data_IF_311028682659
#
_entry.id   IF_311028682659
#
_cell.length_a   1.000
_cell.length_b   1.000
_cell.length_c   1.000
_cell.angle_alpha   90.00
_cell.angle_beta   90.00
_cell.angle_gamma   90.00
#
_symmetry.space_group_name_H-M   'P 1'
#
loop_
_entity.id
_entity.type
_entity.pdbx_description
1 polymer ?
#
# COMPACT_ATOMS: atom_id res chain seq x y z
N UNK A 1 -12.32 23.87 -13.59
CA UNK A 1 -12.92 22.53 -14.71
C UNK A 1 -13.22 21.81 -12.72
N UNK A 2 -14.07 21.30 -12.82
CA UNK A 2 -14.58 20.42 -11.64
C UNK A 2 -14.26 19.21 -12.17
N UNK A 3 -13.30 18.21 -11.62
CA UNK A 3 -13.00 16.82 -11.70
C UNK A 3 -14.09 15.79 -10.84
N UNK A 4 -14.36 14.74 -11.51
CA UNK A 4 -15.19 14.09 -10.75
C UNK A 4 -14.85 13.56 -9.32
N UNK A 5 -15.59 13.22 -8.23
CA UNK A 5 -14.76 12.76 -7.10
C UNK A 5 -13.97 11.83 -7.10
N UNK A 6 -14.31 10.88 -7.84
CA UNK A 6 -13.17 9.11 -8.37
C UNK A 6 -11.50 9.95 -9.01
N UNK A 7 -11.79 10.99 -9.40
CA UNK A 7 -10.29 11.53 -9.66
C UNK A 7 -9.55 12.56 -8.37
N UNK A 8 -10.42 13.35 -7.75
CA UNK A 8 -10.17 13.92 -6.22
C UNK A 8 -9.91 13.19 -5.43
N UNK A 9 -10.47 11.92 -4.98
CA UNK A 9 -10.17 10.86 -3.99
C UNK A 9 -8.59 10.83 -4.67
N UNK A 10 -8.47 10.09 -5.62
CA UNK A 10 -6.93 9.29 -6.38
C UNK A 10 -6.24 10.25 -6.13
N UNK A 11 -6.65 11.62 -6.93
CA UNK A 11 -5.46 12.63 -6.62
C UNK A 11 -4.81 12.91 -4.98
N UNK A 12 -5.72 13.18 -4.12
CA UNK A 12 -5.60 13.13 -2.70
C UNK A 12 -4.60 11.90 -2.40
N UNK A 13 -5.37 10.77 -2.53
CA UNK A 13 -4.82 9.07 -2.44
C UNK A 13 -2.98 9.05 -2.49
N UNK A 14 -2.45 10.10 -3.64
CA UNK A 14 -1.56 9.66 -4.09
C UNK A 14 -0.72 11.01 -4.07
N UNK A 15 -1.35 11.94 -3.78
CA UNK A 15 -0.78 13.53 -3.30
C UNK A 15 -0.06 14.29 -4.81
N UNK A 16 -0.88 14.20 -5.69
CA UNK A 16 -0.92 15.00 -6.82
C UNK A 16 -2.25 15.66 -7.19
N UNK A 17 -1.61 16.08 -8.37
CA UNK A 17 -2.65 17.02 -9.02
C UNK A 17 -3.23 16.18 -9.75
N UNK A 18 -5.07 16.57 -9.64
CA UNK A 18 -6.25 16.32 -10.18
C UNK A 18 -6.07 16.02 -11.84
N UNK A 19 -5.57 16.79 -12.32
CA UNK A 19 -5.36 17.15 -13.78
C UNK A 19 -4.20 15.85 -14.10
N UNK A 20 -3.22 15.36 -13.30
CA UNK A 20 -2.48 14.48 -14.10
C UNK A 20 -3.35 12.85 -14.23
N UNK A 21 -4.29 12.69 -13.07
CA UNK A 21 -4.87 11.70 -12.83
C UNK A 21 -6.14 11.94 -14.01
N UNK A 22 -6.34 12.71 -14.32
CA UNK A 22 -7.63 12.83 -15.20
C UNK A 22 -6.60 12.43 -16.77
N UNK A 23 -5.69 13.04 -17.04
CA UNK A 23 -5.24 12.44 -18.09
C UNK A 23 -4.77 11.14 -17.87
N UNK A 24 -4.00 10.71 -16.72
CA UNK A 24 -3.38 9.48 -16.79
C UNK A 24 -4.62 8.28 -17.09
N UNK A 25 -6.09 8.79 -16.50
CA UNK A 25 -7.28 7.98 -16.91
C UNK A 25 -7.53 7.88 -18.35
N UNK A 26 -7.54 9.13 -19.34
CA UNK A 26 -7.64 9.12 -20.48
C UNK A 26 -6.62 8.24 -21.38
N UNK A 27 -5.65 8.37 -20.76
CA UNK A 27 -4.23 7.59 -21.49
C UNK A 27 -4.71 6.28 -21.21
N UNK A 28 -4.91 5.91 -19.78
CA UNK A 28 -5.21 4.13 -19.31
C UNK A 28 -5.96 3.82 -20.17
N UNK A 29 -7.33 4.29 -20.88
CA UNK A 29 -8.55 3.96 -21.23
C UNK A 29 -8.08 3.24 -22.57
N UNK A 30 -7.14 4.67 -23.48
CA UNK A 30 -6.77 4.65 -24.69
C UNK A 30 -6.18 3.25 -24.91
N UNK A 31 -5.27 2.58 -23.77
CA UNK A 31 -3.84 2.14 -23.85
C UNK A 31 -4.87 0.44 -24.08
N UNK A 32 -5.95 0.60 -22.92
CA UNK A 32 -6.24 -0.71 -22.20
C UNK A 32 -7.74 -1.23 -24.23
N UNK A 33 -8.50 -0.07 -24.76
CA UNK A 33 -8.63 -0.60 -26.24
C UNK A 33 -7.34 -0.77 -27.20
N UNK A 34 -6.60 -0.51 -27.48
CA UNK A 34 -5.73 -0.62 -28.37
C UNK A 34 -5.32 -2.53 -27.31
N UNK A 35 -5.20 -2.52 -26.07
CA UNK A 35 -4.40 -3.87 -25.91
C UNK A 35 -5.42 -5.02 -26.63
N UNK A 36 -6.88 -4.46 -26.06
CA UNK A 36 -7.76 -5.32 -26.13
C UNK A 36 -7.82 -5.69 -27.80
N UNK A 37 -8.04 -4.68 -28.34
CA UNK A 37 -7.93 -4.44 -30.16
C UNK A 37 -6.42 -5.41 -30.78
N UNK A 38 -5.54 -5.78 -30.03
CA UNK A 38 -4.36 -6.25 -30.71
C UNK A 38 -4.32 -7.72 -30.08
N UNK A 39 -4.48 -7.96 -28.95
CA UNK A 39 -3.75 -9.03 -28.01
C UNK A 39 -4.90 -10.06 -27.97
N UNK A 40 -6.08 -9.26 -27.43
CA UNK A 40 -7.51 -10.25 -26.56
C UNK A 40 -8.27 -9.61 -27.90
N UNK A 41 -8.57 -10.09 -28.81
CA UNK A 41 -9.60 -9.54 -30.17
C UNK A 41 -10.73 -10.37 -30.04
N UNK A 42 -10.51 -12.00 -29.27
CA UNK A 42 -11.22 -12.60 -29.20
C UNK A 42 -11.89 -12.47 -28.29
N UNK A 43 -11.72 -11.23 -26.70
CA UNK A 43 -12.33 -11.14 -25.77
C UNK A 43 -13.63 -10.56 -25.69
N UNK A 44 -14.58 -10.39 -25.62
CA UNK A 44 -15.68 -9.26 -25.22
C UNK A 44 -14.86 -8.33 -24.27
N UNK A 45 -15.72 -6.57 -24.36
CA UNK A 45 -15.18 -5.98 -23.48
C UNK A 45 -15.28 -5.81 -21.65
N UNK A 46 -16.13 -6.92 -21.89
CA UNK A 46 -16.47 -7.53 -20.39
C UNK A 46 -15.49 -8.33 -19.85
N UNK A 47 -15.23 -9.58 -20.68
CA UNK A 47 -13.98 -10.27 -20.58
C UNK A 47 -13.05 -9.71 -20.22
N UNK A 48 -12.55 -8.90 -20.90
CA UNK A 48 -11.03 -8.47 -20.87
C UNK A 48 -11.34 -7.61 -19.60
N UNK A 49 -12.48 -6.78 -19.22
CA UNK A 49 -12.79 -5.97 -18.22
C UNK A 49 -12.34 -6.72 -16.91
N UNK A 50 -12.85 -8.22 -16.72
CA UNK A 50 -12.98 -8.83 -15.45
C UNK A 50 -11.03 -9.66 -15.54
N UNK A 51 -10.83 -9.94 -16.89
CA UNK A 51 -9.13 -10.73 -16.73
C UNK A 51 -8.44 -9.44 -16.09
N UNK A 52 -8.34 -8.30 -16.97
CA UNK A 52 -7.80 -6.84 -15.99
C UNK A 52 -8.54 -6.44 -15.07
N UNK A 53 -9.24 -6.91 -14.02
CA UNK A 53 -10.29 -5.72 -13.29
C UNK A 53 -10.47 -6.76 -12.02
N UNK A 54 -9.23 -7.41 -11.25
CA UNK A 54 -9.12 -7.07 -9.96
C UNK A 54 -9.33 -5.77 -9.88
N UNK A 55 -10.37 -4.78 -9.45
CA UNK A 55 -10.13 -3.38 -9.26
C UNK A 55 -9.51 -2.77 -8.52
N UNK A 56 -8.39 -2.89 -7.77
CA UNK A 56 -6.85 -2.36 -7.87
C UNK A 56 -6.36 -1.77 -8.99
N UNK A 57 -5.94 -3.40 -10.07
CA UNK A 57 -4.78 -2.90 -10.89
C UNK A 57 -5.14 -1.87 -11.70
N UNK A 58 -6.59 -2.07 -12.35
CA UNK A 58 -6.69 -0.20 -13.00
C UNK A 58 -6.11 0.66 -12.40
N UNK A 59 -6.58 0.93 -11.07
CA UNK A 59 -6.46 2.17 -10.39
C UNK A 59 -4.65 2.26 -10.06
N UNK A 60 -4.05 0.80 -9.83
CA UNK A 60 -2.76 1.24 -9.75
C UNK A 60 -2.24 1.39 -11.08
N UNK A 61 -2.56 1.38 -12.17
CA UNK A 61 -2.03 1.36 -13.17
C UNK A 61 -2.33 2.77 -13.64
N UNK A 62 -3.28 3.48 -13.67
CA UNK A 62 -3.78 5.13 -13.71
C UNK A 62 -2.80 5.84 -12.18
N UNK A 63 -3.03 5.60 -11.11
CA UNK A 63 -2.06 6.05 -9.96
C UNK A 63 -0.25 6.79 -11.12
N UNK A 64 -0.17 4.91 -10.95
CA UNK A 64 1.21 4.80 -12.11
C UNK A 64 1.48 5.96 -13.08
N UNK A 65 1.17 6.13 -14.01
CA UNK A 65 0.87 6.76 -15.21
C UNK A 65 0.83 8.36 -14.79
N UNK A 66 -0.43 8.71 -13.52
CA UNK A 66 -0.96 10.06 -13.08
C UNK A 66 0.83 10.67 -12.33
N UNK A 67 1.82 9.66 -11.48
CA UNK A 67 3.07 10.20 -10.98
C UNK A 67 3.43 10.43 -11.98
N UNK A 68 4.06 9.56 -12.91
CA UNK A 68 4.96 9.36 -13.93
C UNK A 68 4.65 11.10 -14.72
N UNK A 69 3.37 11.21 -14.80
CA UNK A 69 3.13 12.95 -15.43
C UNK A 69 2.86 13.94 -14.96
N UNK A 70 3.46 13.53 -13.31
CA UNK A 70 4.09 14.67 -12.68
C UNK A 70 5.13 14.76 -12.21
N UNK A 71 6.08 14.03 -13.14
CA UNK A 71 7.47 14.06 -12.85
C UNK A 71 8.03 12.76 -11.62
N UNK A 72 6.90 12.78 -11.10
CA UNK A 72 7.35 10.98 -9.82
C UNK A 72 7.83 10.42 -9.53
N UNK A 73 8.83 10.08 -10.93
CA UNK A 73 8.97 8.40 -11.60
C UNK A 73 9.46 7.40 -10.14
N UNK A 74 9.90 7.97 -9.36
CA UNK A 74 9.91 6.94 -8.36
C UNK A 74 9.05 6.67 -7.64
N UNK A 75 8.58 7.50 -6.92
CA UNK A 75 7.23 7.08 -6.33
C UNK A 75 6.21 6.65 -7.30
N UNK A 76 6.42 6.71 -8.65
CA UNK A 76 5.40 5.75 -9.46
C UNK A 76 5.91 3.95 -9.55
N UNK A 77 7.27 4.05 -9.38
CA UNK A 77 7.64 2.54 -9.50
C UNK A 77 7.02 2.20 -7.82
N UNK A 78 7.51 2.75 -6.51
CA UNK A 78 7.00 2.70 -5.34
C UNK A 78 5.50 2.16 -5.13
N UNK A 79 4.58 2.65 -6.22
CA UNK A 79 2.88 2.33 -6.02
C UNK A 79 3.02 1.10 -6.72
N UNK A 80 3.72 0.51 -7.46
CA UNK A 80 3.47 -0.55 -7.99
C UNK A 80 4.22 -1.62 -7.33
N UNK A 81 5.44 -1.72 -6.66
CA UNK A 81 5.86 -2.58 -5.37
C UNK A 81 5.18 -2.96 -4.50
N UNK A 82 4.10 -1.45 -3.81
CA UNK A 82 3.30 -1.75 -2.56
C UNK A 82 1.90 -2.10 -3.34
N UNK A 83 1.72 -2.80 -4.58
CA UNK A 83 0.36 -3.06 -5.00
C UNK A 83 0.98 -4.41 -4.86
N UNK A 84 1.69 -4.99 -5.59
CA UNK A 84 2.26 -6.56 -5.82
C UNK A 84 2.76 -7.13 -4.25
N UNK A 85 3.46 -6.57 -3.12
CA UNK A 85 3.70 -6.76 -2.35
C UNK A 85 1.91 -6.87 -1.38
N UNK A 86 0.62 -6.15 -1.71
CA UNK A 86 -0.40 -6.01 -0.74
C UNK A 86 -1.35 -7.63 -1.46
N UNK A 87 -0.98 -7.52 -2.97
CA UNK A 87 -1.70 -8.52 -3.58
C UNK A 87 -0.89 -10.23 -3.53
N UNK A 88 0.07 -9.90 -2.95
CA UNK A 88 1.13 -11.29 -2.93
C UNK A 88 1.60 -11.92 -4.17
N UNK A 89 1.47 -10.91 -5.09
CA UNK A 89 2.18 -11.17 -6.78
C UNK A 89 3.39 -11.26 -7.20
N UNK A 90 4.17 -11.05 -6.25
CA UNK A 90 5.49 -11.22 -6.86
C UNK A 90 6.25 -12.08 -6.45
N UNK A 91 6.55 -13.59 -6.43
CA UNK A 91 7.30 -14.27 -7.06
C UNK A 91 8.76 -14.12 -6.83
N UNK A 92 9.64 -14.36 -5.98
CA UNK A 92 9.59 -15.39 -4.79
C UNK A 92 9.09 -14.14 -3.93
N UNK A 93 8.08 -14.75 -2.87
CA UNK A 93 7.68 -13.82 -1.45
C UNK A 93 8.59 -13.99 -0.53
N UNK A 94 9.14 -12.33 -0.01
CA UNK A 94 10.17 -12.32 0.57
C UNK A 94 9.89 -12.80 2.27
N UNK A 95 10.91 -13.96 2.15
CA UNK A 95 11.32 -14.50 3.38
C UNK A 95 11.77 -13.51 4.73
N UNK A 96 10.56 -13.08 5.30
CA UNK A 96 10.83 -11.72 6.51
C UNK A 96 11.54 -13.21 7.69
N UNK A 97 12.83 -13.02 8.03
CA UNK A 97 13.56 -13.55 9.62
C UNK A 97 12.44 -13.56 11.02
N UNK A 98 13.10 -13.70 11.76
CA UNK A 98 12.48 -14.06 13.34
C UNK A 98 13.46 -12.57 13.31
N UNK A 99 12.91 -11.60 14.01
CA UNK A 99 13.35 -10.74 14.81
C UNK A 99 13.72 -9.35 13.91
N UNK A 100 12.94 -9.83 12.29
CA UNK A 100 12.46 -8.66 11.44
C UNK A 100 11.27 -7.47 11.58
N UNK A 101 11.39 -6.39 11.82
CA UNK A 101 10.16 -5.57 11.52
C UNK A 101 8.82 -5.98 12.67
N UNK A 102 9.25 -7.24 13.63
CA UNK A 102 8.50 -7.52 14.94
C UNK A 102 9.69 -8.03 15.66
N UNK A 103 8.76 -8.70 17.07
CA UNK A 103 9.50 -9.19 18.02
C UNK A 103 9.42 -11.13 17.52
N UNK A 104 10.23 -11.56 17.87
CA UNK A 104 9.89 -13.33 17.77
C UNK A 104 9.09 -14.11 17.50
N UNK A 105 7.82 -13.84 18.79
CA UNK A 105 7.55 -14.85 19.30
C UNK A 105 6.51 -13.80 18.34
N UNK A 106 6.15 -12.88 17.79
CA UNK A 106 4.80 -12.31 16.76
C UNK A 106 5.25 -12.82 15.49
N UNK A 107 6.10 -13.45 15.01
CA UNK A 107 6.37 -13.78 14.06
C UNK A 107 6.41 -14.47 12.67
N UNK A 108 4.90 -15.84 13.24
CA UNK A 108 4.29 -15.97 12.72
C UNK A 108 2.88 -15.65 12.66
N UNK A 109 2.80 -14.54 12.65
CA UNK A 109 1.18 -13.86 12.72
C UNK A 109 1.20 -13.07 11.58
N UNK A 110 -0.21 -13.48 10.85
CA UNK A 110 -0.32 -13.53 9.28
C UNK A 110 -0.40 -12.11 8.79
N UNK A 111 -0.69 -11.16 9.26
CA UNK A 111 -1.21 -10.00 9.09
C UNK A 111 -0.08 -8.75 9.34
N UNK A 112 1.01 -9.63 10.50
CA UNK A 112 2.20 -9.09 10.63
C UNK A 112 3.02 -8.97 9.47
N UNK A 113 3.33 -10.09 9.07
CA UNK A 113 3.82 -10.50 8.31
C UNK A 113 3.70 -9.71 7.01
N UNK A 114 2.51 -9.60 6.81
CA UNK A 114 1.86 -8.79 5.08
C UNK A 114 1.70 -7.41 5.67
N UNK A 115 2.25 -6.94 6.88
CA UNK A 115 2.37 -5.19 7.13
C UNK A 115 4.38 -4.98 6.83
N UNK A 116 4.90 -6.00 7.34
CA UNK A 116 5.98 -6.08 6.87
C UNK A 116 6.42 -6.00 5.65
N UNK A 117 6.06 -6.54 4.73
CA UNK A 117 6.51 -7.33 3.47
C UNK A 117 5.78 -5.71 2.80
N UNK A 118 4.98 -5.24 3.09
CA UNK A 118 4.11 -4.10 2.39
C UNK A 118 5.11 -2.94 2.12
N UNK A 119 5.19 -2.27 4.01
CA UNK A 119 6.34 -1.52 4.02
C UNK A 119 7.77 -1.44 3.51
N UNK A 120 8.41 -2.67 3.89
CA UNK A 120 9.59 -2.70 3.26
C UNK A 120 9.75 -2.98 1.81
N UNK A 121 8.61 -2.67 0.74
CA UNK A 121 8.38 -3.17 -0.26
C UNK A 121 8.07 -1.47 -0.70
N UNK A 122 7.98 -0.44 0.31
CA UNK A 122 7.72 0.66 -0.08
C UNK A 122 9.34 1.27 0.41
N UNK A 123 9.91 0.66 0.45
CA UNK A 123 11.39 1.22 0.61
C UNK A 123 11.86 1.50 2.30
N UNK A 124 10.93 1.03 3.44
CA UNK A 124 10.99 1.50 4.65
C UNK A 124 11.64 0.34 5.33
N UNK A 125 12.50 0.27 5.85
CA UNK A 125 13.59 -0.04 6.53
C UNK A 125 12.75 -1.24 8.01
N UNK A 126 13.03 -2.53 7.52
CA UNK A 126 12.26 -2.67 8.85
C UNK A 126 13.54 -3.05 10.10
N UNK A 127 13.13 -2.82 11.81
CA UNK A 127 13.85 -2.89 12.65
C UNK A 127 14.33 -4.65 12.60
N UNK A 128 15.34 -4.63 13.33
CA UNK A 128 16.11 -6.01 13.65
C UNK A 128 16.49 -6.30 15.04
N UNK A 129 15.97 -7.27 15.49
CA UNK A 129 16.02 -7.40 17.07
C UNK A 129 16.30 -8.82 17.31
N UNK A 130 16.51 -9.17 18.39
CA UNK A 130 16.81 -10.67 19.06
C UNK A 130 15.68 -10.90 19.82
N UNK A 131 14.82 -10.05 20.56
CA UNK A 131 13.58 -9.52 21.38
C UNK A 131 14.41 -9.29 22.95
N UNK A 132 15.54 -9.04 22.96
CA UNK A 132 16.05 -8.17 23.91
C UNK A 132 16.77 -6.98 23.42
N UNK A 133 17.31 -7.00 22.52
CA UNK A 133 18.27 -6.01 22.31
C UNK A 133 17.60 -5.56 20.71
N UNK A 134 17.73 -4.22 20.16
CA UNK A 134 17.56 -3.44 18.85
C UNK A 134 18.99 -3.89 18.59
N UNK A 135 19.02 -4.63 17.26
CA UNK A 135 20.37 -5.04 15.82
C UNK A 135 20.42 -3.62 15.18
N UNK A 136 19.47 -3.26 15.11
CA UNK A 136 19.00 -2.34 13.59
C UNK A 136 17.86 -1.46 13.91
N UNK A 137 18.33 0.08 14.00
CA UNK A 137 16.83 0.91 13.72
C UNK A 137 16.13 0.71 12.45
N UNK A 138 14.29 0.82 12.67
CA UNK A 138 13.79 0.19 11.74
C UNK A 138 12.00 0.32 11.90
N UNK A 139 11.38 0.56 11.66
CA UNK A 139 9.80 0.25 11.83
C UNK A 139 9.95 -1.06 12.71
N UNK A 140 8.61 -1.07 13.02
CA UNK A 140 8.59 -2.08 14.31
C UNK A 140 6.70 -2.44 14.05
N UNK A 141 6.40 -3.28 13.36
CA UNK A 141 4.56 -3.85 13.23
C UNK A 141 4.52 -4.88 14.81
N UNK A 142 3.57 -4.56 15.31
CA UNK A 142 3.15 -5.08 16.54
C UNK A 142 1.54 -5.44 16.59
N UNK A 143 1.48 -7.05 17.05
CA UNK A 143 0.22 -7.12 17.33
C UNK A 143 -0.78 -6.55 17.90
N UNK A 144 -2.52 -6.29 17.98
CA UNK A 144 -3.20 -5.37 18.71
C UNK A 144 -3.67 -7.03 19.90
N UNK A 145 -4.56 -6.06 20.48
CA UNK A 145 -5.43 -7.05 21.33
C UNK A 145 -6.57 -8.34 20.92
N UNK A 146 -6.69 -9.30 21.27
CA UNK A 146 -7.57 -10.32 20.69
C UNK A 146 -9.01 -9.68 20.41
N UNK A 147 -9.31 -8.76 21.01
CA UNK A 147 -10.90 -7.88 20.70
C UNK A 147 -11.10 -7.14 19.63
N UNK A 148 -9.59 -6.79 18.97
CA UNK A 148 -9.29 -6.04 17.86
C UNK A 148 -8.84 -6.77 16.66
N UNK A 149 -9.66 -8.05 16.18
CA UNK A 149 -9.29 -8.88 14.87
C UNK A 149 -8.71 -7.99 13.94
N UNK A 150 -7.88 -8.33 13.17
CA UNK A 150 -7.42 -7.90 11.59
C UNK A 150 -6.28 -6.94 12.23
N UNK A 151 -6.72 -6.10 13.24
CA UNK A 151 -5.87 -4.42 13.63
C UNK A 151 -4.20 -4.89 13.92
N UNK A 152 -3.29 -4.00 13.37
CA UNK A 152 -1.91 -4.24 14.04
C UNK A 152 -1.45 -2.67 14.12
N UNK A 153 -0.62 -2.68 14.70
CA UNK A 153 0.13 -1.19 14.92
C UNK A 153 1.16 -0.99 14.54
N UNK A 154 2.13 0.11 14.30
CA UNK A 154 2.73 0.34 13.62
C UNK A 154 3.38 1.26 14.17
N UNK A 155 4.66 0.96 14.82
CA UNK A 155 5.80 2.09 15.12
C UNK A 155 6.33 2.43 13.98
N UNK A 156 6.36 3.76 13.73
CA UNK A 156 7.72 4.75 12.72
C UNK A 156 9.03 4.10 13.22
N UNK A 157 10.29 4.19 12.32
CA UNK A 157 11.51 4.26 12.35
C UNK A 157 11.68 5.78 13.26
N UNK A 158 12.88 5.87 13.63
CA UNK A 158 13.11 6.94 14.43
C UNK A 158 13.36 8.20 13.51
N UNK A 159 13.93 7.95 12.14
CA UNK A 159 14.23 8.54 10.98
C UNK A 159 13.05 9.09 9.92
N UNK A 160 11.59 8.63 10.74
CA UNK A 160 10.76 8.79 9.12
C UNK A 160 10.24 10.25 9.12
N UNK A 161 10.84 11.67 10.05
CA UNK A 161 10.62 12.39 9.59
C UNK A 161 11.38 13.06 8.83
N UNK A 162 12.80 12.61 8.44
CA UNK A 162 13.59 13.19 7.38
C UNK A 162 13.54 12.52 5.91
N UNK A 163 12.31 11.63 5.99
CA UNK A 163 12.05 10.95 4.42
C UNK A 163 11.39 11.71 3.61
N UNK A 164 11.13 11.87 2.61
CA UNK A 164 10.71 12.42 1.23
C UNK A 164 9.52 11.34 0.27
N UNK A 165 8.48 12.01 -0.64
CA UNK A 165 8.60 11.39 -1.11
C UNK A 165 6.90 10.67 -0.88
N UNK A 166 6.72 9.65 -1.69
CA UNK A 166 5.05 8.93 -0.89
C UNK A 166 4.98 8.25 0.28
N UNK A 167 6.05 7.40 0.57
CA UNK A 167 6.19 7.13 1.84
C UNK A 167 6.90 7.87 2.48
N UNK A 168 7.02 8.93 2.58
CA UNK A 168 7.32 10.16 3.18
C UNK A 168 7.22 10.89 4.66
N UNK A 169 7.83 11.07 5.71
CA UNK A 169 7.31 11.52 6.78
C UNK A 169 6.57 10.00 7.75
N UNK A 170 6.03 10.92 8.49
CA UNK A 170 5.55 10.00 9.50
C UNK A 170 4.01 9.03 8.80
N UNK A 171 3.48 10.21 8.07
CA UNK A 171 2.53 9.91 7.13
C UNK A 171 2.24 8.96 6.24
N UNK A 172 3.35 9.16 5.98
CA UNK A 172 4.27 7.66 4.86
C UNK A 172 3.53 6.34 4.99
N UNK A 173 4.05 6.20 6.33
CA UNK A 173 3.45 4.22 6.74
C UNK A 173 1.81 4.50 6.30
N UNK A 174 0.87 5.58 7.00
CA UNK A 174 -0.61 5.43 6.42
C UNK A 174 -1.04 5.42 5.13
N UNK A 175 -0.10 6.41 4.87
CA UNK A 175 -0.49 6.53 3.05
C UNK A 175 -0.27 5.03 2.48
N UNK A 176 0.82 4.08 2.33
CA UNK A 176 1.09 3.25 2.03
C UNK A 176 0.40 2.27 2.32
N UNK A 177 0.16 2.01 3.42
CA UNK A 177 -0.80 0.89 3.94
C UNK A 177 -2.26 1.43 3.56
N UNK A 178 -2.93 2.61 3.34
CA UNK A 178 -4.00 2.90 2.48
C UNK A 178 -4.26 2.54 0.89
N UNK A 179 -2.74 2.48 0.54
CA UNK A 179 -2.39 2.73 -0.83
C UNK A 179 -2.24 0.72 -1.03
N UNK A 180 -1.96 0.69 0.27
CA UNK A 180 -2.20 -1.48 0.06
C UNK A 180 -3.55 -2.28 0.71
N UNK A 181 -4.81 -1.24 1.05
CA UNK A 181 -6.01 -1.45 0.69
C UNK A 181 -6.75 -1.57 1.99
N UNK A 182 -5.72 -1.50 3.32
CA UNK A 182 -5.76 -1.76 4.82
C UNK A 182 -6.52 -0.28 5.20
N UNK A 183 -7.36 -0.53 5.88
CA UNK A 183 -8.21 1.00 6.55
C UNK A 183 -7.05 1.10 7.85
N UNK A 184 -7.07 2.36 7.72
CA UNK A 184 -6.06 3.52 8.81
C UNK A 184 -7.09 4.42 9.71
N UNK A 185 -6.36 4.68 10.96
CA UNK A 185 -6.82 5.51 11.41
C UNK A 185 -5.92 6.50 12.15
N UNK A 186 -6.35 7.89 11.33
CA UNK A 186 -5.36 8.89 10.92
C UNK A 186 -5.06 9.37 12.33
N UNK A 187 -5.91 9.74 13.10
CA UNK A 187 -5.64 9.99 14.67
C UNK A 187 -4.08 9.68 15.28
N UNK A 188 -3.21 10.09 15.85
CA UNK A 188 -2.00 9.53 16.50
C UNK A 188 -2.28 8.79 17.69
N UNK A 189 -2.09 7.34 17.72
CA UNK A 189 -2.41 6.49 18.51
C UNK A 189 -1.31 7.06 20.03
N UNK A 190 -1.54 6.03 21.30
CA UNK A 190 -0.88 6.45 22.14
C UNK A 190 0.96 6.20 21.87
N UNK A 191 1.71 6.83 22.55
CA UNK A 191 2.85 6.61 21.86
C UNK A 191 3.56 6.80 20.62
N UNK A 192 2.80 7.60 19.44
CA UNK A 192 2.78 7.76 18.77
C UNK A 192 2.87 6.55 17.08
N UNK A 193 2.17 5.51 18.29
CA UNK A 193 1.80 4.36 17.00
C UNK A 193 0.97 4.68 16.06
N UNK A 194 0.73 4.36 15.00
CA UNK A 194 -0.48 3.93 13.93
C UNK A 194 -1.51 2.71 13.64
N UNK A 195 -2.35 2.56 13.85
CA UNK A 195 -3.23 2.01 13.64
C UNK A 195 -3.80 1.41 12.14
N UNK A 196 -3.73 0.01 11.73
CA UNK A 196 -4.08 -0.52 10.37
C UNK A 196 -4.91 -1.50 10.70
N UNK A 197 -6.12 -2.19 9.74
CA UNK A 197 -6.73 -2.81 9.98
C UNK A 197 -6.95 -3.35 8.62
N UNK A 198 -6.96 -4.99 8.52
CA UNK A 198 -7.00 -5.53 7.28
C UNK A 198 -8.22 -5.74 6.47
N UNK A 199 -7.96 -6.00 5.29
CA UNK A 199 -9.18 -5.53 4.19
C UNK A 199 -10.03 -6.28 4.79
N UNK A 200 -9.90 -7.38 4.97
CA UNK A 200 -11.00 -8.41 5.47
C UNK A 200 -11.96 -7.81 7.08
N UNK A 201 -11.10 -7.10 7.86
CA UNK A 201 -12.15 -7.05 9.13
C UNK A 201 -12.36 -5.30 8.64
N UNK A 202 -12.46 -4.73 7.48
CA UNK A 202 -12.15 -3.68 7.43
C UNK A 202 -14.00 -2.68 7.47
N UNK A 203 -14.82 -3.44 6.82
CA UNK A 203 -16.12 -3.34 7.34
C UNK A 203 -16.64 -4.01 8.54
N UNK A 204 -16.16 -4.33 9.18
CA UNK A 204 -16.59 -5.47 10.62
C UNK A 204 -15.72 -5.23 11.84
N UNK A 205 -14.88 -3.97 12.24
CA UNK A 205 -13.82 -4.09 13.21
C UNK A 205 -13.98 -4.82 14.42
N UNK A 206 -15.16 -5.37 14.90
CA UNK A 206 -15.68 -5.42 16.29
C UNK A 206 -16.83 -6.41 16.03
N UNK A 207 -16.11 -7.42 15.95
CA UNK A 207 -17.35 -8.44 15.74
C UNK A 207 -18.00 -8.89 17.17
N UNK A 208 -19.07 -8.27 17.16
CA UNK A 208 -20.01 -9.36 18.46
C UNK A 208 -19.84 -10.31 18.62
#
# INVERSE_FOLDING_TARGET
MTYTRGIQTLANHIGTEPEYVARALRTASRAHAVIRANQFQHMTDEQFRRLMGGDRHVVAVVANLALRFAGRIEDALLLMDIYHASQGTKPPRQVIRKGVGTLPEHHDHPHIQQVIRILDAAGLPPIVTDGTYQLRPGFQVLPTCDELPGWVLIAPDPDCDDRTGFAGGRLGYLAVMRWAGWGVITEPMPAGLWAVVHPDYRNDPFPS
#
